data_IF_588652542823
#
_entry.id   IF_588652542823
#
_cell.length_a   1.000
_cell.length_b   1.000
_cell.length_c   1.000
_cell.angle_alpha   90.00
_cell.angle_beta   90.00
_cell.angle_gamma   90.00
#
_symmetry.space_group_name_H-M   'P 1'
#
loop_
_entity.id
_entity.type
_entity.pdbx_description
1 polymer ?
#
# COMPACT_ATOMS: atom_id res chain seq x y z
N UNK A 1 10.09 -8.47 11.67
CA UNK A 1 10.66 -8.38 10.23
C UNK A 1 10.03 -9.83 9.93
N UNK A 2 9.10 -10.05 9.05
CA UNK A 2 8.62 -11.74 9.00
C UNK A 2 9.45 -11.89 7.41
N UNK A 3 9.35 -11.14 6.26
CA UNK A 3 9.96 -11.18 5.05
C UNK A 3 10.24 -9.49 4.44
N UNK A 4 11.85 -9.66 4.14
CA UNK A 4 12.47 -8.82 3.41
C UNK A 4 12.82 -8.87 1.78
N UNK A 5 12.09 -8.17 1.17
CA UNK A 5 12.41 -9.03 -0.49
C UNK A 5 13.73 -7.67 -0.92
N UNK A 6 14.85 -8.39 -1.17
CA UNK A 6 15.94 -7.67 -1.44
C UNK A 6 15.98 -7.39 -2.76
N UNK A 7 15.12 -8.32 -3.90
CA UNK A 7 15.17 -7.97 -5.27
C UNK A 7 14.06 -6.49 -5.22
N UNK A 8 13.73 -6.19 -4.99
CA UNK A 8 12.76 -4.90 -4.83
C UNK A 8 13.28 -3.42 -4.28
N UNK A 9 13.70 -4.32 -2.99
CA UNK A 9 14.91 -3.28 -2.46
C UNK A 9 16.01 -2.46 -3.13
N UNK A 10 16.66 -3.37 -4.19
CA UNK A 10 18.20 -3.13 -4.94
C UNK A 10 17.40 -2.43 -6.18
N UNK A 11 16.08 -2.62 -6.55
CA UNK A 11 15.13 -2.11 -7.83
C UNK A 11 14.96 -0.84 -7.54
N UNK A 12 15.12 -0.38 -6.03
CA UNK A 12 14.60 1.03 -5.44
C UNK A 12 15.53 1.82 -4.62
N UNK A 13 17.35 1.14 -5.32
CA UNK A 13 18.25 1.64 -5.18
C UNK A 13 18.88 1.11 -3.32
N UNK A 14 18.09 1.03 -3.05
CA UNK A 14 18.50 0.48 -1.61
C UNK A 14 19.30 -0.41 -1.07
N UNK A 15 20.75 -0.16 -1.28
CA UNK A 15 21.83 -0.92 -1.02
C UNK A 15 22.51 -1.04 0.71
N UNK A 16 23.08 -1.82 0.94
CA UNK A 16 23.48 -2.28 2.31
C UNK A 16 22.67 -2.95 3.68
N UNK A 17 23.50 -3.27 4.40
CA UNK A 17 23.07 -4.13 5.73
C UNK A 17 21.79 -3.10 6.45
N UNK A 18 20.69 -2.86 6.13
CA UNK A 18 19.64 -2.87 6.82
C UNK A 18 19.23 -3.61 7.92
N UNK A 19 19.59 -2.80 9.09
CA UNK A 19 19.04 -3.53 10.42
C UNK A 19 17.71 -3.90 10.77
N UNK A 20 17.32 -5.62 10.90
CA UNK A 20 16.22 -6.09 10.96
C UNK A 20 14.65 -5.23 11.46
N UNK A 21 15.64 -4.45 12.58
CA UNK A 21 14.61 -3.73 13.50
C UNK A 21 14.04 -2.44 13.05
N UNK A 22 15.36 -1.95 12.61
CA UNK A 22 14.76 -0.83 11.64
C UNK A 22 13.63 -0.45 11.01
N UNK A 23 14.01 -1.76 10.10
CA UNK A 23 13.05 -2.34 8.67
C UNK A 23 11.76 -2.48 9.19
N UNK A 24 11.21 -3.46 10.37
CA UNK A 24 10.27 -3.71 11.59
C UNK A 24 9.73 -2.56 11.60
N UNK A 25 10.22 -1.57 12.39
CA UNK A 25 9.61 -0.20 12.88
C UNK A 25 8.97 0.39 11.58
N UNK A 26 9.60 0.82 10.41
CA UNK A 26 9.24 1.28 9.33
C UNK A 26 7.96 0.90 8.81
N UNK A 27 8.24 -0.45 8.18
CA UNK A 27 7.52 -1.03 7.59
C UNK A 27 6.65 -1.74 8.10
N UNK A 28 5.93 -1.75 9.48
CA UNK A 28 4.86 -1.74 10.28
C UNK A 28 4.34 -0.53 10.63
N UNK A 29 4.33 0.52 10.47
CA UNK A 29 4.04 2.51 10.41
C UNK A 29 4.27 2.86 11.58
N UNK A 30 5.12 2.23 12.64
CA UNK A 30 5.47 2.47 14.04
C UNK A 30 7.13 4.09 13.61
N UNK A 31 7.37 3.97 12.83
CA UNK A 31 8.75 4.63 12.62
C UNK A 31 8.18 5.78 11.16
N UNK A 32 8.49 7.13 11.13
CA UNK A 32 8.46 7.66 9.70
C UNK A 32 9.70 7.95 9.43
N UNK A 33 10.33 7.68 7.87
CA UNK A 33 11.36 8.03 7.27
C UNK A 33 11.31 9.52 7.17
N UNK A 34 12.37 10.49 6.87
CA UNK A 34 12.09 11.49 6.56
C UNK A 34 11.91 11.85 5.44
N UNK A 35 10.72 12.96 4.78
CA UNK A 35 10.27 13.10 3.71
C UNK A 35 8.61 12.49 3.37
N UNK A 36 9.03 11.23 3.94
CA UNK A 36 7.46 10.65 4.08
C UNK A 36 6.19 11.39 4.33
N UNK A 37 5.17 11.95 3.46
CA UNK A 37 3.62 12.23 4.07
C UNK A 37 2.78 11.31 3.79
N UNK A 38 2.46 10.61 4.62
CA UNK A 38 1.45 9.60 4.38
C UNK A 38 -0.03 9.72 4.42
N UNK A 39 -0.74 9.43 3.44
CA UNK A 39 -1.79 9.81 2.83
C UNK A 39 -2.81 8.48 2.94
N UNK A 40 -4.31 8.28 3.18
CA UNK A 40 -5.36 6.94 2.38
C UNK A 40 -6.15 8.04 1.51
N UNK A 41 -5.79 7.67 0.37
CA UNK A 41 -6.01 8.02 -1.25
C UNK A 41 -8.26 7.75 -0.60
N UNK A 42 -8.52 8.77 -1.19
CA UNK A 42 -10.21 8.63 -1.53
C UNK A 42 -10.40 7.86 -2.78
N UNK A 43 -11.30 7.06 -3.37
CA UNK A 43 -11.75 7.02 -4.44
C UNK A 43 -13.23 7.15 -4.67
N UNK A 44 -13.79 6.98 -5.64
CA UNK A 44 -15.05 6.23 -6.45
C UNK A 44 -15.01 5.32 -7.11
N UNK A 45 -16.05 3.66 -7.29
CA UNK A 45 -16.32 2.30 -7.73
C UNK A 45 -17.73 2.31 -7.99
N UNK A 46 -17.62 0.91 -8.54
CA UNK A 46 -18.80 0.44 -8.53
C UNK A 46 -18.73 -1.13 -7.34
N UNK A 47 -19.91 -0.80 -6.28
CA UNK A 47 -19.56 -2.22 -5.36
C UNK A 47 -21.41 -2.80 -5.69
N UNK A 48 -21.45 -4.13 -5.51
CA UNK A 48 -22.51 -4.73 -5.65
C UNK A 48 -24.16 -3.94 -6.42
N UNK A 49 -23.69 -3.47 -7.85
CA UNK A 49 -24.13 -3.19 -8.85
C UNK A 49 -24.95 -1.45 -8.82
N UNK A 50 -24.22 -0.72 -7.92
CA UNK A 50 -24.57 0.73 -7.47
C UNK A 50 -23.13 1.36 -7.57
N UNK A 51 -23.06 2.89 -7.94
CA UNK A 51 -21.95 3.49 -8.07
C UNK A 51 -21.80 3.44 -6.38
N UNK A 52 -20.62 3.76 -5.85
CA UNK A 52 -20.12 4.83 -4.74
C UNK A 52 -19.35 5.69 -5.39
N UNK A 53 -19.84 6.97 -4.88
CA UNK A 53 -19.00 8.20 -4.86
C UNK A 53 -18.41 8.59 -4.02
N UNK A 54 -17.93 7.59 -3.25
CA UNK A 54 -16.51 7.83 -2.05
C UNK A 54 -16.62 6.36 -1.30
N UNK A 55 -15.41 6.05 -2.10
CA UNK A 55 -14.60 4.89 -1.50
C UNK A 55 -13.73 5.74 -0.59
N UNK A 56 -12.78 4.47 -0.35
CA UNK A 56 -11.15 4.87 0.19
C UNK A 56 -10.19 3.78 1.10
N UNK A 57 -9.23 4.09 1.21
CA UNK A 57 -7.79 3.34 1.42
C UNK A 57 -8.46 2.82 2.73
N UNK A 58 -9.93 2.41 3.56
CA UNK A 58 -9.80 1.87 4.49
C UNK A 58 -8.82 1.14 5.59
N UNK A 59 -7.47 0.19 4.91
CA UNK A 59 -6.26 -0.36 5.60
C UNK A 59 -5.47 0.11 4.93
N UNK A 60 -4.86 0.67 3.80
CA UNK A 60 -3.96 0.77 2.98
C UNK A 60 -3.46 2.42 3.53
N UNK A 61 -2.07 2.82 3.79
CA UNK A 61 -1.72 3.89 3.76
C UNK A 61 -0.18 4.51 2.45
N UNK A 62 -0.36 5.40 1.45
CA UNK A 62 0.52 5.74 0.90
C UNK A 62 1.50 6.37 1.34
N UNK A 63 2.90 5.65 2.04
CA UNK A 63 3.68 6.55 2.37
C UNK A 63 4.56 7.71 1.81
N UNK A 64 4.79 7.53 0.37
CA UNK A 64 4.89 8.06 -0.52
C UNK A 64 5.38 7.75 -1.51
N UNK A 65 6.70 8.23 -2.53
CA UNK A 65 6.81 7.90 -3.42
C UNK A 65 8.78 7.29 -3.64
N UNK A 66 9.71 6.76 -3.84
CA UNK A 66 11.16 6.22 -4.35
C UNK A 66 11.21 6.76 -5.46
N UNK A 67 12.45 7.98 -6.12
CA UNK A 67 12.91 7.84 -7.19
C UNK A 67 14.27 7.01 -7.24
N UNK A 68 14.27 5.74 -8.00
CA UNK A 68 15.54 5.31 -7.82
C UNK A 68 16.82 6.31 -8.98
N UNK A 69 17.97 5.27 -9.08
CA UNK A 69 18.94 5.53 -9.92
C UNK A 69 18.96 5.70 -11.27
N UNK A 70 17.91 5.07 -11.77
CA UNK A 70 17.45 4.80 -13.09
C UNK A 70 16.46 6.31 -13.49
N UNK A 71 15.91 7.15 -12.35
CA UNK A 71 14.87 8.02 -12.56
C UNK A 71 13.29 6.92 -12.76
N UNK A 72 13.49 6.34 -12.36
CA UNK A 72 11.98 5.28 -12.13
C UNK A 72 11.01 5.88 -10.82
N UNK A 73 10.01 6.42 -10.72
CA UNK A 73 9.73 6.71 -9.36
C UNK A 73 8.42 5.31 -9.30
N UNK A 74 8.73 5.06 -7.71
CA UNK A 74 7.45 4.16 -7.40
C UNK A 74 7.16 4.43 -6.05
N UNK A 75 6.26 4.55 -5.76
CA UNK A 75 4.93 4.40 -4.52
C UNK A 75 5.57 3.33 -3.79
N UNK A 76 5.67 3.48 -2.50
CA UNK A 76 5.50 2.80 -1.26
C UNK A 76 4.26 3.06 -0.18
N UNK A 77 3.33 1.97 -0.39
CA UNK A 77 2.10 1.56 0.63
C UNK A 77 2.66 0.85 1.36
N UNK A 78 2.16 0.93 2.60
CA UNK A 78 1.10 -0.04 4.03
C UNK A 78 0.32 -0.67 3.93
N UNK A 79 -0.35 -1.38 4.12
CA UNK A 79 -1.71 -2.50 4.00
C UNK A 79 -1.49 -3.08 5.42
N UNK A 80 -2.64 -2.74 6.23
CA UNK A 80 -2.87 -3.46 7.24
C UNK A 80 -2.18 -2.69 8.31
N UNK A 81 -1.85 -1.35 8.84
CA UNK A 81 -0.80 -0.47 9.05
C UNK A 81 -1.50 0.12 10.48
N UNK A 82 -3.10 0.06 10.18
CA UNK A 82 -3.87 0.27 10.98
C UNK A 82 -5.27 1.56 11.04
N UNK A 83 -6.13 2.02 11.21
CA UNK A 83 -7.35 2.63 10.85
C UNK A 83 -6.73 3.86 10.26
N UNK A 84 -7.63 4.13 8.78
CA UNK A 84 -7.36 5.27 8.25
C UNK A 84 -8.95 6.23 8.34
N UNK A 85 -9.17 7.42 7.66
CA UNK A 85 -10.48 8.27 7.56
C UNK A 85 -11.42 7.38 6.89
N UNK A 86 -11.04 6.25 5.84
CA UNK A 86 -11.72 5.65 5.05
C UNK A 86 -12.06 4.07 5.55
N UNK A 87 -11.79 4.00 7.06
CA UNK A 87 -12.12 2.46 7.81
C UNK A 87 -13.52 1.76 7.93
N UNK A 88 -14.31 3.02 7.94
CA UNK A 88 -15.68 2.54 8.51
C UNK A 88 -16.44 1.87 9.49
N UNK A 89 -15.59 2.50 10.77
CA UNK A 89 -15.23 1.70 12.24
C UNK A 89 -14.18 0.49 12.26
N UNK A 90 -13.69 0.25 10.77
CA UNK A 90 -12.76 -0.83 11.22
C UNK A 90 -11.41 -0.67 11.74
N UNK A 91 -10.93 -1.87 12.18
CA UNK A 91 -9.63 -1.62 12.71
C UNK A 91 -8.39 -0.95 11.96
N UNK A 92 -9.06 -1.30 10.86
CA UNK A 92 -7.74 -1.00 9.22
C UNK A 92 -6.21 -1.66 9.71
N UNK A 93 -6.52 -2.80 9.98
CA UNK A 93 -5.57 -3.97 10.28
C UNK A 93 -5.70 -5.19 9.48
N UNK A 94 -4.41 -5.89 9.51
CA UNK A 94 -4.54 -7.06 8.84
C UNK A 94 -4.10 -8.34 8.98
N UNK A 95 -4.52 -9.47 9.44
CA UNK A 95 -3.79 -10.86 9.70
C UNK A 95 -2.84 -11.16 8.84
N UNK A 96 -2.08 -12.13 9.34
CA UNK A 96 -0.82 -12.57 8.45
C UNK A 96 -1.32 -13.50 7.65
N UNK A 97 -2.19 -13.73 7.17
CA UNK A 97 -2.47 -14.65 6.39
C UNK A 97 -3.14 -14.34 5.06
N UNK A 98 -3.96 -13.22 5.10
CA UNK A 98 -3.87 -12.45 4.01
C UNK A 98 -2.62 -11.57 3.60
N UNK A 99 -1.78 -11.48 4.67
CA UNK A 99 -0.88 -10.67 4.02
C UNK A 99 0.27 -11.03 3.48
N UNK A 100 0.60 -13.02 4.06
CA UNK A 100 0.99 -13.80 2.98
C UNK A 100 0.77 -13.49 1.89
N UNK A 101 -0.49 -14.51 1.85
CA UNK A 101 -1.09 -14.40 0.45
C UNK A 101 -0.62 -13.87 -0.52
N UNK A 102 -1.01 -12.17 0.02
CA UNK A 102 -1.11 -11.02 -1.19
C UNK A 102 0.83 -10.88 -1.50
N UNK A 103 1.66 -11.29 -0.60
CA UNK A 103 3.20 -11.65 -0.70
C UNK A 103 3.10 -12.80 -1.85
N UNK A 104 2.85 -13.74 -1.75
CA UNK A 104 3.19 -14.86 -2.48
C UNK A 104 2.52 -14.97 -3.80
N UNK A 105 1.44 -14.40 -4.20
CA UNK A 105 0.82 -14.48 -5.30
C UNK A 105 0.99 -13.17 -5.60
N UNK A 106 1.33 -12.35 -5.56
CA UNK A 106 2.35 -10.70 -6.18
C UNK A 106 3.44 -10.97 -7.08
N UNK A 107 4.01 -11.94 -5.75
CA UNK A 107 6.00 -12.22 -6.40
C UNK A 107 5.80 -13.50 -7.24
N UNK A 108 4.51 -14.61 -6.92
CA UNK A 108 4.74 -15.45 -8.53
C UNK A 108 4.04 -14.51 -9.49
N UNK A 109 3.23 -14.06 -9.62
CA UNK A 109 2.54 -13.17 -10.49
C UNK A 109 3.72 -12.61 -11.19
N UNK A 110 4.42 -11.68 -11.09
CA UNK A 110 6.03 -11.42 -11.08
C UNK A 110 6.37 -11.90 -12.11
N UNK A 111 6.87 -12.93 -10.94
CA UNK A 111 8.07 -14.42 -11.80
C UNK A 111 7.26 -15.01 -12.81
N UNK A 112 5.80 -15.01 -13.49
CA UNK A 112 5.56 -15.47 -14.15
C UNK A 112 4.96 -14.12 -15.42
N UNK A 113 5.52 -13.08 -15.35
CA UNK A 113 5.50 -11.54 -16.23
C UNK A 113 4.35 -10.90 -16.23
N UNK A 114 3.17 -11.07 -14.83
CA UNK A 114 2.37 -10.18 -15.09
C UNK A 114 2.23 -9.05 -14.63
N UNK A 115 1.77 -8.36 -14.91
CA UNK A 115 1.90 -6.68 -14.54
C UNK A 115 1.44 -6.81 -13.14
N UNK A 116 1.77 -6.22 -11.89
CA UNK A 116 1.45 -6.22 -10.58
C UNK A 116 2.19 -5.37 -9.60
N UNK A 117 1.58 -5.25 -8.75
CA UNK A 117 2.41 -4.86 -7.42
C UNK A 117 3.18 -5.72 -6.94
N UNK A 118 4.72 -5.06 -6.35
CA UNK A 118 5.52 -5.71 -5.78
C UNK A 118 5.09 -5.61 -4.33
N UNK A 119 5.84 -6.95 -3.35
CA UNK A 119 5.77 -6.60 -2.42
C UNK A 119 7.32 -6.45 -1.80
N UNK A 120 7.30 -5.39 -1.02
CA UNK A 120 8.71 -5.24 -0.31
C UNK A 120 9.04 -5.77 1.07
N UNK A 121 8.12 -5.79 1.73
CA UNK A 121 8.29 -6.16 3.11
C UNK A 121 7.14 -6.91 3.86
N UNK A 122 6.93 -7.57 4.50
CA UNK A 122 6.16 -8.28 5.85
C UNK A 122 6.26 -8.60 6.86
N UNK A 123 5.81 -7.93 7.88
CA UNK A 123 6.36 -7.34 9.16
C UNK A 123 5.32 -7.84 10.36
N UNK A 124 5.57 -8.74 11.38
CA UNK A 124 4.44 -9.50 12.28
C UNK A 124 4.18 -7.96 13.01
N UNK A 125 2.74 -7.39 13.58
CA UNK A 125 2.76 -6.62 14.46
C UNK A 125 2.99 -6.77 15.96
N UNK A 126 2.68 -8.25 16.18
CA UNK A 126 2.66 -8.76 17.51
C UNK A 126 1.73 -8.54 18.20
N UNK A 127 0.17 -7.85 17.82
CA UNK A 127 -0.67 -7.77 18.17
C UNK A 127 -1.63 -8.73 17.39
N UNK A 128 -2.93 -8.95 18.37
CA UNK A 128 -3.64 -9.98 17.58
C UNK A 128 -5.13 -8.85 16.39
N UNK A 129 -5.12 -9.14 15.86
CA UNK A 129 -6.48 -8.63 14.53
C UNK A 129 -7.58 -9.79 14.74
N UNK A 130 -8.59 -9.29 15.35
CA UNK A 130 -9.83 -9.92 15.68
C UNK A 130 -10.92 -9.77 14.41
N UNK A 131 -11.20 -11.35 14.35
CA UNK A 131 -12.28 -11.84 12.64
C UNK A 131 -13.51 -12.41 13.04
N UNK A 132 -12.95 -13.84 12.98
CA UNK A 132 -13.99 -15.01 13.56
C UNK A 132 -12.86 -15.59 14.50
N UNK A 133 -12.45 -14.33 15.23
CA UNK A 133 -11.05 -15.14 16.41
C UNK A 133 -10.14 -14.59 16.56
N UNK A 134 -8.78 -14.47 17.72
CA UNK A 134 -8.07 -13.86 17.38
C UNK A 134 -7.14 -14.37 16.30
N UNK A 135 -5.97 -13.27 16.03
CA UNK A 135 -4.96 -13.93 14.75
C UNK A 135 -3.90 -13.17 14.51
N UNK A 136 -3.25 -13.95 14.23
CA UNK A 136 -1.98 -12.14 14.33
C UNK A 136 -2.17 -11.49 13.42
N UNK A 137 -1.65 -10.21 13.79
CA UNK A 137 -1.45 -9.41 13.16
C UNK A 137 -0.40 -9.30 12.31
N UNK A 138 -0.43 -8.25 10.81
CA UNK A 138 0.52 -8.00 9.87
C UNK A 138 0.21 -6.88 8.96
N UNK A 139 1.38 -6.70 8.56
CA UNK A 139 1.33 -5.24 7.74
C UNK A 139 2.36 -5.52 6.50
N UNK A 140 1.33 -5.13 5.22
CA UNK A 140 2.65 -5.72 3.98
C UNK A 140 2.80 -4.23 3.57
N UNK A 141 4.35 -4.40 3.13
CA UNK A 141 4.39 -2.78 2.42
C UNK A 141 4.64 -3.33 0.67
N UNK A 142 4.22 -2.68 -0.03
CA UNK A 142 3.65 -2.54 -1.36
C UNK A 142 4.40 -1.67 -2.16
N UNK A 143 4.78 -1.92 -3.58
CA UNK A 143 5.13 -1.09 -4.47
C UNK A 143 4.59 -1.59 -5.74
N UNK A 144 4.87 0.15 -6.45
CA UNK A 144 4.10 -0.23 -7.71
C UNK A 144 4.45 1.12 -8.22
N UNK A 145 4.37 1.15 -9.76
CA UNK A 145 4.86 2.31 -10.42
C UNK A 145 3.59 3.36 -10.41
N UNK A 146 2.50 3.20 -9.38
CA UNK A 146 1.86 4.08 -9.31
C UNK A 146 0.48 3.45 -8.27
N UNK A 147 -0.46 3.64 -7.55
CA UNK A 147 -0.95 3.25 -6.46
C UNK A 147 -2.53 3.75 -7.09
N UNK A 148 -2.35 4.73 -7.94
CA UNK A 148 -3.53 5.31 -8.14
C UNK A 148 -4.54 4.26 -9.14
N UNK A 149 -6.10 4.75 -8.83
CA UNK A 149 -7.12 3.75 -9.44
C UNK A 149 -7.71 4.25 -10.29
N UNK A 150 -8.67 3.27 -10.85
CA UNK A 150 -9.18 4.20 -12.32
C UNK A 150 -10.41 4.68 -11.03
N UNK A 151 -10.88 4.56 -10.23
CA UNK A 151 -11.72 5.11 -8.98
C UNK A 151 -11.34 6.32 -8.48
N UNK A 152 -9.67 6.88 -8.79
CA UNK A 152 -9.16 8.10 -8.32
C UNK A 152 -9.45 8.87 -9.35
N UNK A 153 -9.84 8.41 -10.48
CA UNK A 153 -10.20 9.54 -11.74
C UNK A 153 -12.24 9.72 -11.91
N UNK A 154 -12.57 8.78 -11.26
CA UNK A 154 -14.14 8.81 -10.85
C UNK A 154 -14.70 9.55 -10.32
N UNK A 155 -13.81 9.39 -9.00
CA UNK A 155 -14.30 10.46 -7.74
C UNK A 155 -13.76 11.98 -8.40
N UNK A 156 -13.15 12.23 -8.95
CA UNK A 156 -12.58 14.11 -9.43
C UNK A 156 -13.78 14.38 -10.80
N UNK A 157 -13.80 13.16 -11.92
CA UNK A 157 -15.62 13.21 -12.46
C UNK A 157 -16.42 12.95 -11.87
N UNK A 158 -17.15 12.46 -11.40
CA UNK A 158 -18.18 12.14 -10.59
C UNK A 158 -18.38 13.66 -9.99
N UNK A 159 -17.68 14.76 -9.33
CA UNK A 159 -17.78 15.74 -8.95
C UNK A 159 -17.62 16.65 -9.45
N UNK A 160 -17.56 16.73 -11.05
CA UNK A 160 -17.01 17.54 -12.22
C UNK A 160 -15.89 18.66 -11.69
N UNK A 161 -14.88 17.96 -10.88
CA UNK A 161 -13.72 19.11 -10.96
C UNK A 161 -12.59 18.27 -11.77
N UNK A 162 -13.08 19.34 -13.00
CA UNK A 162 -12.63 18.72 -14.42
C UNK A 162 -10.94 19.46 -14.44
N UNK A 163 -10.50 20.50 -13.39
CA UNK A 163 -8.73 20.83 -13.11
C UNK A 163 -8.10 20.26 -12.24
N UNK A 164 -8.83 19.30 -11.58
CA UNK A 164 -8.17 18.14 -10.28
C UNK A 164 -7.81 17.00 -11.27
N UNK A 165 -9.04 16.74 -12.39
CA UNK A 165 -9.27 15.66 -13.06
C UNK A 165 -8.08 15.52 -14.17
N UNK A 166 -8.07 16.92 -14.79
CA UNK A 166 -6.38 17.54 -16.12
C UNK A 166 -5.27 16.78 -15.20
N UNK A 167 -5.23 17.79 -13.64
CA UNK A 167 -3.92 17.56 -13.07
C UNK A 167 -3.66 15.91 -12.58
N UNK A 168 -4.41 15.36 -12.16
CA UNK A 168 -4.08 13.78 -11.90
C UNK A 168 -3.63 12.91 -13.53
N UNK A 169 -4.22 13.31 -14.40
CA UNK A 169 -4.57 12.90 -16.07
C UNK A 169 -2.20 13.32 -16.02
N UNK A 170 -2.34 14.72 -15.92
CA UNK A 170 -1.25 14.73 -16.05
C UNK A 170 0.15 14.21 -15.30
N UNK A 171 -0.28 13.91 -14.10
CA UNK A 171 0.37 13.25 -13.31
C UNK A 171 0.79 11.82 -13.54
N UNK A 172 -0.02 11.26 -14.28
CA UNK A 172 0.01 9.56 -14.74
C UNK A 172 0.58 9.26 -15.73
#
# INVERSE_FOLDING_TARGET
>A
LLHWNESVALKLGWEGDLQPEVLASVFSGNQSIEGMKPIAQAYAGHQFGGFSPQLGDGRALLLGEVVNSNRERHDLALKGSGPTPFSRGGDGRAAIGPVLREYLIGEFMHAVRIPTTRALAAVSTGESVYRNGPLPGAVLTRVASSHLRVGTFEFFAARRQNDLLKKLTEYT
#
